data_IF_735086441497
#
_entry.id   IF_735086441497
#
_cell.length_a   1.000
_cell.length_b   1.000
_cell.length_c   1.000
_cell.angle_alpha   90.00
_cell.angle_beta   90.00
_cell.angle_gamma   90.00
#
_symmetry.space_group_name_H-M   'P 1'
#
loop_
_entity.id
_entity.type
_entity.pdbx_description
1 polymer ?
#
# COMPACT_ATOMS: atom_id res chain seq x y z
N UNK A 1 18.39 -8.00 -8.12
CA UNK A 1 17.10 -7.12 -7.72
C UNK A 1 16.44 -7.11 -8.68
N UNK A 2 15.30 -8.68 -8.97
CA UNK A 2 14.58 -9.08 -10.31
C UNK A 2 13.59 -8.08 -10.71
N UNK A 3 13.37 -8.11 -11.83
CA UNK A 3 12.47 -7.25 -12.48
C UNK A 3 10.63 -7.59 -12.29
N UNK A 4 10.92 -8.61 -11.63
CA UNK A 4 9.46 -8.67 -10.77
C UNK A 4 8.95 -8.29 -9.63
N UNK A 5 9.97 -7.95 -8.71
CA UNK A 5 9.84 -7.15 -7.63
C UNK A 5 9.82 -5.63 -7.44
N UNK A 6 10.24 -5.33 -9.34
CA UNK A 6 10.03 -3.77 -9.49
C UNK A 6 8.61 -3.48 -9.57
N UNK A 7 8.19 -4.56 -10.51
CA UNK A 7 6.56 -4.41 -10.85
C UNK A 7 5.64 -4.59 -9.92
N UNK A 8 6.16 -5.23 -8.82
CA UNK A 8 5.16 -5.65 -7.60
C UNK A 8 4.50 -4.37 -6.37
N UNK A 9 6.31 -3.76 -6.33
CA UNK A 9 6.36 -2.37 -5.87
C UNK A 9 5.68 -1.79 -6.23
N UNK A 10 6.01 -1.43 -7.85
CA UNK A 10 5.06 0.05 -8.52
C UNK A 10 3.84 -0.40 -8.77
N UNK A 11 3.26 -1.45 -8.84
CA UNK A 11 1.55 -2.02 -8.26
C UNK A 11 1.39 -1.39 -6.87
N UNK A 12 1.93 -2.01 -5.98
CA UNK A 12 2.03 -2.00 -4.83
C UNK A 12 1.66 0.15 -4.42
N UNK A 13 2.62 0.98 -5.15
CA UNK A 13 2.56 2.02 -5.03
C UNK A 13 0.90 2.64 -5.74
N UNK A 14 1.49 2.31 -6.98
CA UNK A 14 0.25 2.87 -7.66
C UNK A 14 -1.23 2.40 -6.99
N UNK A 15 -1.28 1.17 -6.27
CA UNK A 15 -2.41 1.28 -5.32
C UNK A 15 -2.78 2.15 -4.48
N UNK A 16 -1.93 2.55 -3.67
CA UNK A 16 -1.49 3.00 -2.59
C UNK A 16 -1.84 4.31 -2.91
N UNK A 17 -1.50 5.34 -3.94
CA UNK A 17 -1.93 6.59 -4.61
C UNK A 17 -3.08 6.93 -5.08
N UNK A 18 -3.97 5.59 -5.83
CA UNK A 18 -5.06 5.20 -6.21
C UNK A 18 -6.17 5.43 -4.43
N UNK A 19 -5.63 4.64 -3.72
CA UNK A 19 -6.48 5.08 -2.43
C UNK A 19 -7.03 6.12 -1.90
N UNK A 20 -5.34 6.97 -1.70
CA UNK A 20 -5.25 8.48 -0.78
C UNK A 20 -5.97 9.53 -2.19
N UNK A 21 -5.87 9.44 -3.64
CA UNK A 21 -6.77 10.48 -4.22
C UNK A 21 -8.25 9.72 -3.83
N UNK A 22 -8.82 8.72 -3.97
CA UNK A 22 -10.04 8.28 -3.01
C UNK A 22 -10.33 9.23 -1.64
N UNK A 23 -9.94 8.78 -0.60
CA UNK A 23 -9.89 9.42 0.20
C UNK A 23 -9.62 10.99 0.36
N UNK A 24 -8.77 11.51 -0.34
CA UNK A 24 -8.73 12.60 -0.81
C UNK A 24 -10.19 13.52 -1.52
N UNK A 25 -10.61 12.83 -2.52
CA UNK A 25 -12.23 12.88 -3.20
C UNK A 25 -13.46 13.13 -2.56
N UNK A 26 -13.42 12.30 -1.18
CA UNK A 26 -13.99 11.89 -0.26
C UNK A 26 -14.17 13.62 0.66
N UNK A 27 -12.90 13.09 1.35
CA UNK A 27 -12.65 14.53 2.24
C UNK A 27 -13.04 15.75 1.63
N UNK A 28 -13.06 15.82 -0.32
CA UNK A 28 -13.36 17.36 -0.56
C UNK A 28 -14.68 17.24 -0.74
N UNK A 29 -15.81 16.11 -0.85
CA UNK A 29 -16.80 16.05 -1.27
C UNK A 29 -17.63 16.41 0.17
N UNK A 30 -17.00 15.95 1.37
CA UNK A 30 -17.57 15.97 2.42
C UNK A 30 -16.43 16.27 3.53
N UNK A 31 -16.77 17.70 3.90
CA UNK A 31 -15.34 18.54 4.88
C UNK A 31 -15.63 18.12 6.14
N UNK A 32 -16.38 18.41 6.32
CA UNK A 32 -17.33 17.55 7.97
C UNK A 32 -16.59 16.66 9.00
N UNK A 33 -16.29 15.33 7.85
CA UNK A 33 -15.74 14.39 8.66
C UNK A 33 -14.37 14.27 8.12
N UNK A 34 -13.74 14.95 7.52
CA UNK A 34 -12.77 15.06 6.95
C UNK A 34 -11.41 14.48 7.76
N UNK A 35 -11.61 14.81 9.17
CA UNK A 35 -10.40 13.58 10.05
C UNK A 35 -10.23 12.58 10.02
N UNK A 36 -12.12 12.07 10.00
CA UNK A 36 -12.19 10.20 9.94
C UNK A 36 -11.78 9.71 8.79
N UNK A 37 -12.22 10.34 7.68
CA UNK A 37 -11.75 10.15 6.33
C UNK A 37 -10.36 9.47 6.44
N UNK A 38 -9.83 10.69 6.51
CA UNK A 38 -8.12 10.53 6.46
C UNK A 38 -7.38 9.49 7.21
N UNK A 39 -8.09 9.61 8.51
CA UNK A 39 -7.89 8.62 9.47
C UNK A 39 -7.68 7.25 8.79
N UNK A 40 -9.10 6.92 8.48
CA UNK A 40 -9.34 5.54 7.84
C UNK A 40 -8.57 5.56 6.59
N UNK A 41 -8.42 6.81 5.72
CA UNK A 41 -7.60 6.59 4.40
C UNK A 41 -5.79 5.97 4.42
N UNK A 42 -5.45 6.63 6.00
CA UNK A 42 -4.01 6.17 6.52
C UNK A 42 -4.07 5.27 7.11
N UNK A 43 -4.87 4.44 7.82
CA UNK A 43 -4.81 3.19 8.49
C UNK A 43 -5.23 1.94 7.08
N UNK A 44 -6.13 2.44 6.22
CA UNK A 44 -5.70 1.67 4.96
C UNK A 44 -4.90 1.04 4.56
N UNK A 45 -3.96 2.60 4.18
CA UNK A 45 -2.38 2.73 3.02
C UNK A 45 -1.27 1.66 4.50
N UNK A 46 -1.50 2.25 6.00
CA UNK A 46 -0.29 1.63 7.00
C UNK A 46 -0.73 -0.29 6.58
N UNK A 47 -2.40 -0.60 6.50
CA UNK A 47 -2.41 -2.02 6.43
C UNK A 47 -2.44 -2.18 5.14
N UNK A 48 -1.87 -2.20 4.09
CA UNK A 48 -1.73 -2.27 2.43
C UNK A 48 0.08 -2.48 2.32
N UNK A 49 0.57 -1.35 3.58
CA UNK A 49 1.86 -1.84 3.50
C UNK A 49 2.22 -2.94 4.56
N UNK A 50 1.52 -2.97 5.25
CA UNK A 50 1.81 -4.40 6.27
C UNK A 50 1.62 -5.67 5.86
N UNK A 51 0.03 -5.76 5.55
CA UNK A 51 0.19 -6.79 4.46
C UNK A 51 1.01 -7.11 3.20
N UNK A 52 1.82 -6.15 2.85
CA UNK A 52 2.72 -6.58 1.09
C UNK A 52 4.26 -6.94 2.20
N UNK A 53 4.69 -6.65 3.46
CA UNK A 53 6.04 -7.08 4.04
C UNK A 53 5.97 -8.85 4.57
N UNK A 54 4.54 -9.28 4.37
CA UNK A 54 4.68 -11.02 4.25
C UNK A 54 5.33 -11.25 2.55
N UNK A 55 5.21 -11.07 1.60
CA UNK A 55 5.21 -11.52 0.42
C UNK A 55 6.45 -10.84 -0.30
N UNK A 56 7.66 -9.89 0.64
CA UNK A 56 8.34 -9.61 0.62
C UNK A 56 9.20 -10.67 1.43
N UNK A 57 9.08 -10.87 2.75
CA UNK A 57 9.61 -11.51 3.49
C UNK A 57 9.86 -12.96 3.00
N UNK A 58 9.19 -13.54 1.93
CA UNK A 58 8.70 -15.21 1.70
C UNK A 58 9.39 -14.68 0.46
N UNK A 59 9.78 -13.96 -0.24
CA UNK A 59 10.38 -13.69 -1.19
C UNK A 59 11.90 -13.69 -0.46
N UNK A 60 12.63 -12.99 -0.18
CA UNK A 60 13.26 -12.92 0.31
C UNK A 60 14.30 -14.67 1.33
N UNK A 61 13.06 -15.36 1.96
CA UNK A 61 13.52 -16.58 2.40
C UNK A 61 13.84 -17.63 1.58
N UNK A 62 12.98 -17.55 0.19
CA UNK A 62 12.92 -18.54 -1.15
C UNK A 62 14.30 -18.06 -1.63
N UNK A 63 14.97 -17.02 -1.97
CA UNK A 63 15.84 -16.68 -2.55
C UNK A 63 17.47 -17.06 -1.64
N UNK A 64 17.31 -17.25 -0.54
CA UNK A 64 18.17 -18.03 0.87
C UNK A 64 18.29 -19.14 0.98
N UNK A 65 17.19 -19.84 0.43
CA UNK A 65 16.86 -21.43 0.56
C UNK A 65 17.39 -21.83 -0.91
N UNK A 66 17.56 -21.22 -1.68
CA UNK A 66 18.51 -21.52 -2.87
C UNK A 66 19.69 -21.76 -3.30
N UNK A 67 20.69 -21.67 -2.28
CA UNK A 67 22.06 -21.48 -2.41
C UNK A 67 22.52 -23.55 -1.98
#
# INVERSE_FOLDING_TARGET
>A
MGRHMLTELLNLVAGLLVALAVAAAVAWAYPLGRDVIWACGIFGAVATVLMSIGPLRRAQLLDRSGR
#
